data_IF_144955126333
#
_entry.id   IF_144955126333
#
_cell.length_a   1.000
_cell.length_b   1.000
_cell.length_c   1.000
_cell.angle_alpha   90.00
_cell.angle_beta   90.00
_cell.angle_gamma   90.00
#
_symmetry.space_group_name_H-M   'P 1'
#
loop_
_entity.id
_entity.type
_entity.pdbx_description
1 polymer ?
#
# COMPACT_ATOMS: atom_id res chain seq x y z
N UNK A 1 -27.11 -8.39 26.98
CA UNK A 1 -26.77 -8.89 25.73
C UNK A 1 -25.06 -8.86 25.77
N UNK A 2 -24.20 -9.76 26.10
CA UNK A 2 -22.70 -9.15 26.00
C UNK A 2 -22.47 -8.99 24.13
N UNK A 3 -22.22 -7.70 24.06
CA UNK A 3 -21.58 -7.74 22.93
C UNK A 3 -20.33 -8.47 22.99
N UNK A 4 -20.21 -9.54 22.26
CA UNK A 4 -18.95 -9.87 22.26
C UNK A 4 -18.00 -9.52 20.86
N UNK A 5 -17.35 -8.90 21.40
CA UNK A 5 -16.42 -7.96 20.37
C UNK A 5 -15.30 -8.68 20.30
N UNK A 6 -15.20 -8.91 18.95
CA UNK A 6 -13.89 -9.82 18.41
C UNK A 6 -12.83 -8.69 18.48
N UNK A 7 -12.30 -8.80 19.27
CA UNK A 7 -10.50 -8.01 19.48
C UNK A 7 -9.68 -9.22 18.03
N UNK A 8 -10.05 -8.35 16.69
CA UNK A 8 -9.34 -9.02 15.90
C UNK A 8 -7.47 -8.39 16.19
N UNK A 9 -6.44 -9.05 16.14
CA UNK A 9 -5.57 -8.83 16.50
C UNK A 9 -4.43 -8.26 14.96
N UNK A 10 -3.72 -7.66 15.29
CA UNK A 10 -2.71 -6.60 14.12
C UNK A 10 -2.41 -7.77 13.05
N UNK A 11 -1.94 -8.98 13.87
CA UNK A 11 -0.95 -9.86 13.24
C UNK A 11 -2.53 -10.48 12.09
N UNK A 12 -2.97 -11.32 12.74
CA UNK A 12 -4.52 -11.86 11.94
C UNK A 12 -5.04 -10.81 11.01
N UNK A 13 -4.72 -9.80 10.85
CA UNK A 13 -5.31 -9.19 10.00
C UNK A 13 -4.21 -8.77 9.16
N UNK A 14 -3.02 -9.14 9.00
CA UNK A 14 -2.46 -8.65 8.10
C UNK A 14 -2.25 -9.78 7.20
N UNK A 15 -2.13 -10.94 8.04
CA UNK A 15 -2.02 -12.47 7.37
C UNK A 15 -3.41 -12.57 6.33
N UNK A 16 -4.24 -12.16 7.07
CA UNK A 16 -5.65 -12.04 5.69
C UNK A 16 -5.08 -11.62 4.87
N UNK A 17 -4.91 -9.71 5.02
CA UNK A 17 -4.53 -9.01 3.84
C UNK A 17 -3.36 -9.72 3.31
N UNK A 18 -2.28 -10.52 3.46
CA UNK A 18 -1.99 -11.35 3.22
C UNK A 18 -2.13 -12.47 1.70
N UNK A 19 -3.09 -12.64 1.82
CA UNK A 19 -4.22 -13.75 1.25
C UNK A 19 -4.42 -13.43 0.24
N UNK A 20 -4.94 -12.22 0.24
CA UNK A 20 -5.58 -11.72 -0.87
C UNK A 20 -4.83 -11.20 -2.14
N UNK A 21 -5.33 -10.88 -3.37
CA UNK A 21 -5.16 -10.89 -4.72
C UNK A 21 -4.66 -9.20 -5.04
N UNK A 22 -3.64 -8.60 -5.26
CA UNK A 22 -3.72 -7.84 -5.37
C UNK A 22 -4.48 -6.38 -5.73
N UNK A 23 -5.06 -6.88 -6.25
CA UNK A 23 -6.57 -6.17 -7.27
C UNK A 23 -7.61 -5.91 -5.73
N UNK A 24 -7.11 -6.61 -5.51
CA UNK A 24 -8.53 -6.48 -3.83
C UNK A 24 -8.63 -6.17 -2.63
N UNK A 25 -6.94 -6.16 -2.17
CA UNK A 25 -6.11 -5.47 -1.62
C UNK A 25 -6.19 -4.00 -1.96
N UNK A 26 -5.73 -3.46 -3.35
CA UNK A 26 -6.64 -2.22 -3.54
C UNK A 26 -7.85 -1.46 -3.53
N UNK A 27 -8.66 -2.46 -3.81
CA UNK A 27 -9.99 -2.01 -3.57
C UNK A 27 -10.50 -1.69 -2.04
N UNK A 28 -9.80 -2.43 -1.64
CA UNK A 28 -10.02 -2.55 0.80
C UNK A 28 -9.33 -0.94 0.86
N UNK A 29 -8.03 -1.09 0.12
CA UNK A 29 -7.59 0.45 0.61
C UNK A 29 -7.92 1.79 -0.27
N UNK A 30 -8.95 1.68 -1.16
CA UNK A 30 -9.00 3.16 -2.00
C UNK A 30 -10.56 2.90 -0.90
N UNK A 31 -11.36 1.77 -0.67
CA UNK A 31 -12.57 2.14 0.05
C UNK A 31 -12.23 2.64 1.24
N UNK A 32 -10.93 2.03 2.28
CA UNK A 32 -10.62 3.25 3.62
C UNK A 32 -10.43 4.19 3.05
N UNK A 33 -9.73 4.65 1.91
CA UNK A 33 -9.71 6.25 1.71
C UNK A 33 -10.81 7.27 1.71
N UNK A 34 -11.96 6.16 0.73
CA UNK A 34 -13.19 6.77 0.26
C UNK A 34 -14.30 7.24 1.25
N UNK A 35 -14.02 6.30 2.64
CA UNK A 35 -14.73 6.35 3.57
C UNK A 35 -13.70 7.34 4.67
N UNK A 36 -12.83 7.79 4.25
CA UNK A 36 -11.96 8.93 5.31
C UNK A 36 -11.65 8.05 6.60
N UNK A 37 -11.74 6.84 6.23
CA UNK A 37 -10.69 5.80 7.83
C UNK A 37 -9.09 6.22 7.65
N UNK A 38 -8.94 6.57 6.75
CA UNK A 38 -7.57 6.70 6.26
C UNK A 38 -7.22 7.95 5.36
N UNK A 39 -6.27 8.33 6.01
CA UNK A 39 -5.46 10.25 5.35
C UNK A 39 -4.89 8.87 4.04
N UNK A 40 -5.45 9.35 2.42
CA UNK A 40 -4.07 9.34 1.62
C UNK A 40 -3.13 10.13 1.96
N UNK A 41 -1.96 9.28 1.55
CA UNK A 41 -0.32 9.74 1.92
C UNK A 41 -0.55 11.07 0.79
N UNK A 42 0.36 11.99 1.12
CA UNK A 42 0.48 13.41 0.24
C UNK A 42 1.75 12.66 -0.59
N UNK A 43 1.93 12.91 -2.10
CA UNK A 43 2.37 12.86 -2.98
C UNK A 43 3.75 13.53 -2.50
N UNK A 44 3.95 14.81 -1.99
CA UNK A 44 5.65 14.74 -1.33
C UNK A 44 6.15 14.37 -0.40
N UNK A 45 5.25 13.39 0.26
CA UNK A 45 6.00 12.47 1.46
C UNK A 45 5.82 11.36 0.44
N UNK A 46 4.93 10.73 -0.24
CA UNK A 46 5.31 9.14 -1.41
C UNK A 46 6.72 9.96 -2.05
N UNK A 47 6.59 10.96 -2.63
CA UNK A 47 8.12 11.11 -3.58
C UNK A 47 9.41 11.14 -2.85
N UNK A 48 9.29 12.11 -1.71
CA UNK A 48 10.45 11.84 -0.89
C UNK A 48 11.19 10.37 0.20
N UNK A 49 9.79 9.68 0.39
CA UNK A 49 10.22 8.14 0.31
C UNK A 49 10.55 7.55 -0.22
N UNK A 50 10.25 7.60 -1.35
CA UNK A 50 10.41 6.90 -2.73
C UNK A 50 12.30 7.14 -2.99
N UNK A 51 12.39 8.38 -2.94
CA UNK A 51 13.93 8.94 -3.07
C UNK A 51 14.62 8.19 -2.07
N UNK A 52 14.36 8.74 -1.00
CA UNK A 52 15.04 7.69 0.14
C UNK A 52 15.56 6.11 -0.30
N UNK A 53 14.40 5.41 -0.53
CA UNK A 53 14.87 4.23 -0.78
C UNK A 53 15.07 3.66 -2.34
N UNK A 54 15.30 4.67 -3.46
CA UNK A 54 16.38 4.61 -4.32
C UNK A 54 17.85 5.04 -4.40
N UNK A 55 18.05 6.02 -3.15
CA UNK A 55 19.07 6.14 -2.77
C UNK A 55 19.89 5.40 -1.46
N UNK A 56 19.13 4.44 -0.65
CA UNK A 56 19.43 3.20 0.17
C UNK A 56 19.65 2.48 -0.54
N UNK A 57 19.37 1.79 -1.71
CA UNK A 57 19.00 0.37 -2.07
C UNK A 57 19.94 0.67 -3.47
N UNK A 58 20.46 2.02 -4.08
CA UNK A 58 21.70 2.65 -4.87
C UNK A 58 21.13 1.87 -6.36
N UNK A 59 19.46 2.11 -6.29
CA UNK A 59 18.90 1.91 -7.50
C UNK A 59 19.51 2.75 -8.78
N UNK A 60 19.92 1.82 -10.12
CA UNK A 60 20.24 2.59 -10.98
C UNK A 60 18.95 2.86 -11.82
N UNK A 61 19.47 4.23 -12.62
CA UNK A 61 18.20 4.94 -13.29
C UNK A 61 17.21 3.99 -14.48
N UNK A 62 17.69 2.40 -14.82
CA UNK A 62 17.19 1.86 -15.87
C UNK A 62 16.41 0.93 -14.83
N UNK A 63 16.33 0.71 -13.78
CA UNK A 63 15.77 0.16 -12.86
C UNK A 63 14.48 0.56 -12.22
N UNK A 64 14.59 2.15 -12.07
CA UNK A 64 13.59 3.32 -11.67
C UNK A 64 13.07 3.18 -12.99
N UNK A 65 13.85 3.45 -14.09
CA UNK A 65 12.84 3.47 -15.54
C UNK A 65 12.14 2.50 -15.79
N UNK A 66 12.58 1.13 -15.74
CA UNK A 66 11.60 -0.27 -15.62
C UNK A 66 10.71 -0.11 -15.05
N UNK A 67 10.73 0.45 -13.52
CA UNK A 67 9.56 -0.27 -12.69
C UNK A 67 8.26 0.85 -13.00
N UNK A 68 9.12 2.16 -13.51
CA UNK A 68 7.98 3.20 -14.37
C UNK A 68 7.25 2.81 -15.23
N UNK A 69 7.65 2.21 -15.95
CA UNK A 69 7.18 1.32 -17.53
C UNK A 69 6.21 0.20 -17.19
N UNK A 70 6.71 -0.28 -15.79
CA UNK A 70 5.89 -1.64 -15.35
C UNK A 70 4.27 -0.79 -15.25
N UNK A 71 4.24 0.33 -14.23
CA UNK A 71 3.35 0.46 -13.26
C UNK A 71 2.69 1.41 -14.49
N UNK A 72 2.80 1.57 -15.50
CA UNK A 72 2.37 2.58 -16.57
C UNK A 72 1.32 1.25 -17.31
N UNK A 73 1.56 0.27 -17.15
CA UNK A 73 1.21 -0.55 -18.32
C UNK A 73 -0.05 -1.37 -17.47
N UNK A 74 0.26 -1.11 -16.27
CA UNK A 74 -1.16 -1.80 -14.98
C UNK A 74 -2.07 -0.95 -15.22
N UNK A 75 -2.32 0.15 -15.88
CA UNK A 75 -3.17 1.13 -16.52
C UNK A 75 -4.48 0.42 -17.14
#
# INVERSE_FOLDING_TARGET
>A
MKKAVIEIDSYQLLNVLEQLPPNDLKKIIDTLFLKSLFKKPDFEEVSAKARRVVKKEGLTPEVVGDAVKWARKQK
#
